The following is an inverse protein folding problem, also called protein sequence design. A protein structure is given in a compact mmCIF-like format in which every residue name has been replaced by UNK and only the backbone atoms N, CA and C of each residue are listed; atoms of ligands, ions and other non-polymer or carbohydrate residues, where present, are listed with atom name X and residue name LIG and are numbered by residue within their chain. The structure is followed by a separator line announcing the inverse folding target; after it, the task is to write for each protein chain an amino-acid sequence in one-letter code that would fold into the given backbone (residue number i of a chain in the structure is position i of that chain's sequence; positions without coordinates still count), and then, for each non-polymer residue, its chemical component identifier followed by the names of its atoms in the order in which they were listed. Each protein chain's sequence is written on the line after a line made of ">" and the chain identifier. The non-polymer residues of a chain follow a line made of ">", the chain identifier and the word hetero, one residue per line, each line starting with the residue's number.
data_IF_906925169923
#
_entry.id   IF_906925169923
#
_cell.length_a   1.000
_cell.length_b   1.000
_cell.length_c   1.000
_cell.angle_alpha   90.00
_cell.angle_beta   90.00
_cell.angle_gamma   90.00
#
_symmetry.space_group_name_H-M   'P 1'
#
loop_
_entity.id
_entity.type
_entity.pdbx_description
1 polymer ?
#
# COMPACT_ATOMS: atom_id res chain seq x y z
N UNK A 1 11.65 -19.55 -2.83
CA UNK A 1 10.14 -19.87 -2.58
C UNK A 1 9.81 -18.84 -3.70
N UNK A 2 8.44 -19.59 -4.27
CA UNK A 2 7.58 -18.93 -5.33
C UNK A 2 6.39 -18.70 -4.55
N UNK A 3 6.17 -17.51 -4.74
CA UNK A 3 4.97 -16.94 -4.14
C UNK A 3 3.68 -16.93 -4.98
N UNK A 4 2.68 -17.42 -4.46
CA UNK A 4 1.27 -17.40 -5.09
C UNK A 4 0.51 -16.88 -4.69
N UNK A 5 -0.25 -16.09 -6.19
CA UNK A 5 -1.37 -14.85 -5.77
C UNK A 5 -2.40 -14.91 -5.23
N UNK A 6 -2.59 -16.01 -5.24
CA UNK A 6 -4.27 -16.62 -4.20
C UNK A 6 -3.50 -16.34 -3.09
N UNK A 7 -2.28 -16.83 -2.30
CA UNK A 7 -1.71 -16.42 -1.28
C UNK A 7 -1.55 -15.15 -0.50
N UNK A 8 -1.70 -14.62 -1.44
CA UNK A 8 -1.21 -12.98 -1.23
C UNK A 8 -2.26 -12.66 -0.61
N UNK A 9 -1.80 -11.55 0.53
CA UNK A 9 -3.03 -10.51 1.43
C UNK A 9 -2.18 -9.24 1.26
N UNK A 10 -3.08 -8.18 1.14
CA UNK A 10 -2.65 -7.05 1.40
C UNK A 10 -3.09 -6.12 2.69
N UNK A 11 -1.89 -5.27 3.07
CA UNK A 11 -2.13 -4.58 4.45
C UNK A 11 -1.47 -3.21 3.84
N UNK A 12 -2.69 -2.43 3.96
CA UNK A 12 -2.35 -0.80 3.48
C UNK A 12 -2.60 0.03 5.27
N UNK A 13 -1.57 0.81 5.17
CA UNK A 13 -1.23 1.91 6.05
C UNK A 13 -1.21 2.86 5.71
N UNK A 14 -1.90 3.61 6.57
CA UNK A 14 -1.72 5.38 6.02
C UNK A 14 -1.35 5.97 7.74
N UNK A 15 -0.02 6.91 7.21
CA UNK A 15 0.47 8.02 8.30
C UNK A 15 0.52 9.56 7.29
N UNK A 16 0.26 9.96 7.96
CA UNK A 16 0.68 11.53 7.96
C UNK A 16 1.51 12.62 8.86
N UNK A 17 2.32 13.53 7.76
CA UNK A 17 2.76 14.12 8.74
C UNK A 17 3.15 16.05 8.17
N UNK A 18 3.40 16.76 8.84
CA UNK A 18 3.60 17.50 7.98
C UNK A 18 5.54 18.14 8.07
N UNK A 19 5.80 17.96 6.86
CA UNK A 19 7.27 18.41 6.55
C UNK A 19 7.42 19.80 5.78
N UNK A 20 8.11 20.76 6.30
CA UNK A 20 8.39 21.90 6.09
C UNK A 20 7.42 22.57 5.88
N UNK A 21 6.02 22.69 6.68
CA UNK A 21 5.28 23.44 6.78
C UNK A 21 4.20 23.13 5.59
N UNK A 22 4.57 22.13 4.75
CA UNK A 22 3.11 21.05 4.08
C UNK A 22 3.08 19.84 4.60
N UNK A 23 1.58 19.55 4.09
CA UNK A 23 1.12 18.29 4.73
C UNK A 23 1.41 17.08 3.56
N UNK A 24 2.45 16.02 4.18
CA UNK A 24 2.82 14.61 3.61
C UNK A 24 1.80 13.43 4.19
N UNK A 25 0.84 13.30 3.40
CA UNK A 25 0.25 11.64 3.28
C UNK A 25 1.67 10.68 2.93
N UNK A 26 1.57 9.81 3.66
CA UNK A 26 2.01 8.25 3.28
C UNK A 26 1.45 7.01 3.41
N UNK A 27 1.00 6.37 2.39
CA UNK A 27 0.53 5.08 2.52
C UNK A 27 1.32 4.24 1.77
N UNK A 28 1.27 3.36 2.85
CA UNK A 28 2.65 1.77 3.13
C UNK A 28 1.55 0.59 2.86
N UNK A 29 1.89 0.67 1.67
CA UNK A 29 1.14 -1.05 0.84
C UNK A 29 2.45 -2.60 1.58
N UNK A 30 1.44 -3.21 2.27
CA UNK A 30 2.61 -4.33 2.70
C UNK A 30 1.80 -5.97 2.16
N UNK A 31 2.58 -6.45 1.34
CA UNK A 31 1.98 -7.67 1.15
C UNK A 31 2.84 -8.74 1.73
N UNK A 32 1.83 -9.76 2.11
CA UNK A 32 2.23 -10.81 2.75
C UNK A 32 2.13 -12.31 2.43
N UNK A 33 2.54 -12.90 2.69
CA UNK A 33 2.25 -14.29 2.06
C UNK A 33 1.41 -15.13 2.89
N UNK A 34 0.12 -15.28 2.61
CA UNK A 34 -0.55 -16.18 3.91
C UNK A 34 -0.35 -17.45 4.60
N UNK A 35 0.17 -18.20 3.51
CA UNK A 35 0.84 -19.62 3.87
C UNK A 35 1.72 -19.21 4.77
N UNK A 36 2.92 -18.44 4.84
CA UNK A 36 3.79 -18.36 5.37
C UNK A 36 4.03 -17.05 6.46
N UNK A 37 2.87 -16.35 6.71
CA UNK A 37 3.13 -14.67 7.07
C UNK A 37 3.78 -14.33 7.06
N UNK A 38 5.08 -14.03 6.07
CA UNK A 38 5.92 -13.37 5.69
C UNK A 38 5.75 -11.99 4.79
N UNK A 39 6.26 -11.20 5.43
CA UNK A 39 6.27 -10.15 4.13
C UNK A 39 6.88 -10.85 3.10
N UNK A 40 6.44 -10.16 1.84
CA UNK A 40 7.12 -10.58 0.70
C UNK A 40 7.59 -9.43 -0.41
N UNK A 41 6.62 -8.07 -0.17
CA UNK A 41 6.32 -6.89 -0.67
C UNK A 41 6.14 -5.72 0.34
N UNK A 42 7.17 -4.91 0.10
CA UNK A 42 6.61 -3.52 0.75
C UNK A 42 6.47 -2.54 -0.01
N UNK A 43 6.01 -1.99 -0.60
CA UNK A 43 5.25 0.07 -0.97
C UNK A 43 5.40 0.89 -0.28
N UNK A 44 5.81 1.68 -0.23
CA UNK A 44 5.39 3.29 0.31
C UNK A 44 5.23 4.51 -0.69
N UNK A 45 3.72 4.73 -0.84
CA UNK A 45 3.85 5.81 -1.80
C UNK A 45 3.83 7.50 -0.91
N UNK A 46 4.21 8.67 -1.47
CA UNK A 46 4.39 9.79 -0.46
C UNK A 46 3.75 10.77 -1.40
N UNK A 47 2.76 11.42 -0.52
CA UNK A 47 2.11 12.64 -1.07
C UNK A 47 2.60 13.66 -0.45
N UNK A 48 3.31 14.38 -0.85
CA UNK A 48 3.96 16.20 -0.49
C UNK A 48 2.93 16.72 -0.99
N UNK A 49 2.42 18.20 -0.08
CA UNK A 49 1.83 18.82 -0.76
C UNK A 49 0.02 18.50 -0.73
N UNK A 50 -0.82 19.56 -1.07
CA UNK A 50 -2.42 19.31 -1.59
C UNK A 50 -2.56 20.45 -2.89
N UNK A 51 -4.29 19.76 -3.37
CA UNK A 51 -4.42 20.00 -4.43
C UNK A 51 -3.66 19.43 -5.98
N UNK A 52 -3.71 20.21 -6.73
CA UNK A 52 -2.93 20.26 -7.69
C UNK A 52 -1.54 20.33 -8.37
N UNK A 53 -0.37 21.20 -6.54
CA UNK A 53 0.32 21.03 -6.83
C UNK A 53 1.33 19.60 -5.61
N UNK A 54 0.06 18.73 -5.52
CA UNK A 54 0.64 17.85 -4.85
C UNK A 54 1.72 17.25 -5.59
N UNK A 55 3.02 16.68 -5.63
CA UNK A 55 4.22 15.61 -5.60
C UNK A 55 3.78 13.94 -5.14
N UNK A 56 3.39 13.36 -6.10
CA UNK A 56 3.82 11.69 -6.12
C UNK A 56 4.59 11.13 -5.89
N UNK A 57 5.38 10.81 -4.93
CA UNK A 57 6.58 10.07 -5.06
C UNK A 57 6.53 8.26 -4.34
N UNK A 58 7.21 7.49 -5.03
CA UNK A 58 7.55 6.17 -4.05
C UNK A 58 8.31 6.46 -3.55
N UNK A 59 8.25 6.47 -1.86
CA UNK A 59 9.42 6.78 -0.65
C UNK A 59 10.36 5.54 -0.69
N UNK A 60 9.69 4.55 -0.21
CA UNK A 60 10.53 3.18 0.03
C UNK A 60 9.87 1.92 -0.87
N UNK A 61 10.50 1.34 -1.91
CA UNK A 61 9.96 -0.62 -2.16
C UNK A 61 10.92 -1.28 -1.82
N UNK A 62 10.31 -2.32 -1.30
CA UNK A 62 11.11 -4.08 -1.04
C UNK A 62 10.57 -5.34 -1.70
N UNK A 63 11.25 -5.97 -2.00
CA UNK A 63 10.68 -7.19 -2.10
C UNK A 63 11.70 -8.33 -1.77
N UNK A 64 10.85 -9.06 -0.94
CA UNK A 64 11.75 -10.33 -0.28
C UNK A 64 12.47 -11.11 -1.23
N UNK A 65 12.03 -11.19 -2.77
CA UNK A 65 12.75 -12.32 -3.97
C UNK A 65 12.38 -11.86 -4.93
N UNK A 66 13.75 -10.68 -5.56
CA UNK A 66 13.71 -10.60 -6.69
C UNK A 66 13.90 -11.53 -7.84
N UNK A 67 13.68 -13.02 -7.25
CA UNK A 67 13.97 -13.87 -8.98
C UNK A 67 12.12 -14.07 -9.10
N UNK A 68 11.58 -14.11 -8.22
CA UNK A 68 10.12 -13.88 -8.43
C UNK A 68 9.47 -13.26 -9.32
N UNK A 69 9.14 -13.37 -10.77
CA UNK A 69 8.35 -12.60 -11.43
C UNK A 69 7.37 -12.07 -10.61
N UNK A 70 6.41 -12.56 -10.19
CA UNK A 70 4.97 -11.76 -9.80
C UNK A 70 5.35 -10.52 -8.97
N UNK A 71 6.38 -10.84 -7.68
CA UNK A 71 7.46 -9.64 -7.23
C UNK A 71 7.76 -8.45 -7.77
N UNK A 72 8.49 -8.71 -8.73
CA UNK A 72 8.78 -8.03 -9.77
C UNK A 72 8.10 -7.14 -10.86
N UNK A 73 7.15 -7.55 -11.41
CA UNK A 73 5.54 -7.17 -12.18
C UNK A 73 5.07 -5.91 -10.89
N UNK A 74 4.66 -6.94 -9.87
CA UNK A 74 4.14 -5.95 -8.41
C UNK A 74 4.62 -4.23 -7.63
N UNK A 75 5.98 -4.69 -8.05
CA UNK A 75 7.32 -3.67 -7.74
C UNK A 75 7.14 -2.60 -8.65
N UNK A 76 7.45 -3.55 -10.36
CA UNK A 76 7.38 -1.95 -11.14
C UNK A 76 6.15 -1.14 -11.10
N UNK A 77 4.59 -2.07 -10.80
CA UNK A 77 3.62 -1.44 -10.76
C UNK A 77 3.28 -0.29 -9.36
N UNK A 78 3.72 -0.28 -8.79
CA UNK A 78 3.71 0.43 -7.77
C UNK A 78 5.43 1.46 -7.51
N UNK A 79 6.33 1.20 -8.28
CA UNK A 79 7.32 2.26 -9.09
C UNK A 79 6.68 3.16 -10.02
N UNK A 80 5.48 2.78 -11.13
CA UNK A 80 4.43 3.31 -11.83
C UNK A 80 3.52 4.38 -10.65
N UNK A 81 3.48 4.33 -9.71
CA UNK A 81 2.69 5.24 -8.92
C UNK A 81 2.39 6.18 -9.13
N UNK A 82 0.89 6.43 -10.08
CA UNK A 82 0.67 8.07 -10.16
C UNK A 82 -0.35 8.93 -8.98
N UNK A 83 -0.93 9.68 -9.22
CA UNK A 83 -2.13 10.47 -8.60
C UNK A 83 -2.88 9.47 -8.47
N UNK A 84 -3.57 8.49 -9.57
CA UNK A 84 -4.77 7.88 -9.77
C UNK A 84 -4.81 6.81 -8.57
N UNK A 85 -3.46 5.92 -8.84
CA UNK A 85 -3.05 4.85 -7.78
C UNK A 85 -2.78 5.63 -5.79
N UNK A 86 -2.86 6.79 -5.72
CA UNK A 86 -2.65 7.51 -4.38
C UNK A 86 -4.57 7.47 -4.31
N UNK A 87 -4.71 8.19 -5.04
CA UNK A 87 -6.18 8.74 -4.76
C UNK A 87 -7.10 7.53 -4.59
N UNK A 88 -6.37 6.39 -5.42
CA UNK A 88 -7.67 5.07 -5.34
C UNK A 88 -7.67 4.52 -3.59
N UNK A 89 -6.35 4.23 -3.30
CA UNK A 89 -5.72 4.17 -2.47
C UNK A 89 -6.62 4.97 -1.08
N UNK A 90 -6.38 5.87 -1.05
CA UNK A 90 -6.92 7.43 -0.44
C UNK A 90 -8.56 7.26 -0.02
N UNK A 91 -9.00 7.21 -0.80
CA UNK A 91 -10.59 6.45 -0.99
C UNK A 91 -10.70 5.68 -0.53
N UNK A 92 -10.10 4.47 -0.03
CA UNK A 92 -9.79 3.62 1.12
C UNK A 92 -10.07 4.07 2.51
N UNK A 93 -9.28 4.88 2.53
CA UNK A 93 -8.86 5.42 3.70
C UNK A 93 -10.12 6.38 4.50
N UNK A 94 -10.05 7.45 3.38
CA UNK A 94 -11.13 8.10 3.08
C UNK A 94 -12.64 7.55 4.12
N UNK A 95 -12.88 6.05 3.34
CA UNK A 95 -14.22 5.27 3.53
C UNK A 95 -14.05 4.65 5.15
N UNK A 96 -12.65 4.35 5.51
CA UNK A 96 -12.72 4.18 6.42
C UNK A 96 -12.60 4.77 8.00
N UNK A 97 -11.92 5.98 7.56
CA UNK A 97 -12.48 7.48 8.15
C UNK A 97 -13.69 7.55 8.43
N UNK A 98 -14.50 7.16 7.59
CA UNK A 98 -16.07 7.73 7.46
C UNK A 98 -16.72 6.42 7.77
N UNK A 99 -16.59 5.29 7.64
CA UNK A 99 -17.63 4.70 8.44
C UNK A 99 -16.86 4.64 9.94
N UNK A 100 -17.92 4.00 10.78
CA UNK A 100 -17.78 4.09 12.47
C UNK A 100 -16.11 2.94 12.73
N UNK A 101 -15.35 4.24 12.74
CA UNK A 101 -14.17 3.21 12.65
C UNK A 101 -14.26 2.12 14.12
N UNK A 102 -13.88 0.91 13.42
CA UNK A 102 -14.04 -0.25 14.12
C UNK A 102 -12.60 -0.25 15.03
N UNK A 103 -12.65 -0.52 15.96
CA UNK A 103 -12.21 -0.27 17.10
C UNK A 103 -11.06 -1.55 17.00
N UNK A 104 -11.87 -2.51 16.30
CA UNK A 104 -10.98 -3.96 16.48
C UNK A 104 -9.90 -3.84 15.36
N UNK A 105 -10.28 -2.83 14.35
CA UNK A 105 -9.27 -3.54 12.92
C UNK A 105 -8.62 -2.19 13.07
N UNK A 106 -8.57 -1.00 13.24
CA UNK A 106 -7.97 0.21 13.63
C UNK A 106 -6.85 0.22 14.66
N UNK A 107 -5.24 -0.46 14.21
CA UNK A 107 -4.00 -0.51 14.48
C UNK A 107 -3.11 0.31 14.48
N UNK A 108 -2.08 0.87 14.98
CA UNK A 108 -1.35 1.62 14.65
C UNK A 108 -0.06 0.83 14.59
N UNK A 109 0.31 0.92 13.47
CA UNK A 109 1.85 -0.26 13.47
C UNK A 109 2.58 0.46 13.18
N UNK A 110 3.80 0.04 12.69
CA UNK A 110 5.49 0.44 12.66
C UNK A 110 5.34 1.14 11.13
N UNK A 111 3.98 1.34 10.14
CA UNK A 111 4.01 2.11 9.03
C UNK A 111 2.79 3.51 9.28
N UNK A 112 2.42 3.13 10.20
CA UNK A 112 1.23 3.83 10.96
C UNK A 112 0.06 3.12 10.58
N UNK A 113 -1.49 3.90 10.31
CA UNK A 113 -2.51 3.64 11.00
C UNK A 113 -2.64 2.35 9.81
N UNK A 114 -2.50 0.65 10.17
CA UNK A 114 -3.73 -0.02 9.03
C UNK A 114 -5.11 0.09 9.01
N UNK A 115 -5.13 0.55 7.80
CA UNK A 115 -6.25 1.02 7.19
C UNK A 115 -7.20 -0.51 6.71
N UNK A 116 -6.28 -1.00 6.18
CA UNK A 116 -6.59 -2.63 5.97
C UNK A 116 -6.19 -3.48 6.12
N UNK A 117 -6.65 -4.37 6.77
CA UNK A 117 -6.10 -5.97 7.23
C UNK A 117 -6.18 -7.05 6.30
N UNK A 118 -4.79 -7.70 5.60
CA UNK A 118 -5.15 -8.87 4.97
C UNK A 118 -5.96 -9.22 4.09
N UNK A 119 -6.35 -8.37 3.38
CA UNK A 119 -7.36 -8.29 1.91
C UNK A 119 -6.92 -9.03 0.95
N UNK A 120 -7.54 -9.17 0.11
CA UNK A 120 -6.98 -10.37 -1.00
C UNK A 120 -6.17 -9.57 -1.96
N UNK A 121 -5.22 -9.77 -2.44
CA UNK A 121 -4.39 -8.85 -3.81
C UNK A 121 -5.54 -7.91 -4.94
N UNK A 122 -6.42 -9.16 -5.29
CA UNK A 122 -7.02 -9.03 -6.27
C UNK A 122 -7.91 -7.77 -5.87
N UNK A 123 -8.18 -7.27 -4.99
CA UNK A 123 -9.21 -5.96 -4.58
C UNK A 123 -8.30 -5.09 -5.19
N UNK A 124 -7.36 -4.83 -4.90
CA UNK A 124 -6.38 -3.92 -4.81
C UNK A 124 -5.60 -3.19 -6.32
N UNK A 125 -5.37 -5.03 -6.74
CA UNK A 125 -4.33 -4.81 -8.21
C UNK A 125 -5.19 -5.40 -9.15
N UNK A 126 -5.53 -4.78 -10.02
CA UNK A 126 -5.95 -5.31 -11.12
C UNK A 126 -5.07 -6.17 -11.89
N UNK A 127 -6.02 -7.26 -12.97
CA UNK A 127 -5.60 -8.61 -13.07
C UNK A 127 -4.24 -8.49 -13.88
N UNK A 128 -4.69 -7.12 -14.61
CA UNK A 128 -3.66 -7.03 -15.79
C UNK A 128 -1.95 -6.58 -15.09
N UNK A 129 -1.89 -6.80 -13.58
CA UNK A 129 -0.39 -6.57 -13.42
C UNK A 129 0.15 -7.68 -13.20
N UNK A 130 -0.58 -9.34 -12.63
CA UNK A 130 -0.98 -10.41 -13.00
C UNK A 130 0.32 -11.15 -14.41
N UNK A 131 -0.95 -10.58 -15.41
CA UNK A 131 -0.58 -11.30 -16.67
C UNK A 131 0.94 -11.15 -17.17
#
# INVERSE_FOLDING_TARGET
>A
MTVLRENLVLDLHYASETTFGEKVAKLTVVLRDNTTGTEVHTSTLVREGEGESAVYTVGYQNISNATDPLLLKLEAYFRTADKAMFDKLMTRVDKLFTSDLNSNSTWMGQYGLRIVSSAMVDEFIPESVFE
#
